data_IF_469501547418
#
_entry.id   IF_469501547418
#
_cell.length_a   1.000
_cell.length_b   1.000
_cell.length_c   1.000
_cell.angle_alpha   90.00
_cell.angle_beta   90.00
_cell.angle_gamma   90.00
#
_symmetry.space_group_name_H-M   'P 1'
#
loop_
_entity.id
_entity.type
_entity.pdbx_description
1 polymer ?
#
# COMPACT_ATOMS: atom_id res chain seq x y z
N UNK A 1 -3.33 -9.99 10.98
CA UNK A 1 -4.71 -9.93 11.03
C UNK A 1 -4.75 -9.24 9.80
N UNK A 2 -6.53 -10.80 9.50
CA UNK A 2 -6.39 -10.57 8.38
C UNK A 2 -7.79 -9.97 7.55
N UNK A 3 -7.86 -9.43 6.71
CA UNK A 3 -8.78 -8.76 5.66
C UNK A 3 -10.19 -9.06 6.15
N UNK A 4 -11.25 -7.83 6.10
CA UNK A 4 -12.73 -8.00 6.55
C UNK A 4 -13.62 -8.29 5.51
N UNK A 5 -14.10 -9.31 5.35
CA UNK A 5 -15.50 -9.23 3.99
C UNK A 5 -16.89 -8.93 4.59
N UNK A 6 -17.65 -8.06 3.72
CA UNK A 6 -18.73 -7.96 3.94
C UNK A 6 -19.77 -8.26 3.09
N UNK A 7 -20.85 -8.63 2.84
CA UNK A 7 -21.88 -9.16 1.61
C UNK A 7 -21.95 -7.96 0.60
N UNK A 8 -21.56 -7.02 0.98
CA UNK A 8 -21.68 -5.50 0.09
C UNK A 8 -20.12 -5.23 -0.78
N UNK A 9 -19.03 -6.16 -0.07
CA UNK A 9 -17.54 -5.72 -0.42
C UNK A 9 -17.01 -6.78 0.16
N UNK A 10 -16.84 -8.09 -0.61
CA UNK A 10 -15.99 -9.14 -0.68
C UNK A 10 -14.77 -8.94 -1.04
N UNK A 11 -13.75 -10.08 -0.37
CA UNK A 11 -12.58 -10.17 -0.49
C UNK A 11 -11.99 -10.31 -2.26
N UNK A 12 -11.36 -9.00 -2.55
CA UNK A 12 -11.19 -10.10 -4.24
C UNK A 12 -10.08 -11.19 -4.46
N UNK A 13 -10.68 -12.34 -4.65
CA UNK A 13 -9.99 -13.37 -5.31
C UNK A 13 -8.30 -13.48 -5.58
N UNK A 14 -7.55 -14.25 -4.55
CA UNK A 14 -6.14 -14.60 -5.11
C UNK A 14 -5.08 -13.32 -4.10
N UNK A 15 -5.56 -12.83 -3.01
CA UNK A 15 -5.19 -11.83 -2.06
C UNK A 15 -3.63 -12.27 -1.58
N UNK A 16 -2.58 -12.25 -1.45
CA UNK A 16 -1.50 -12.51 -0.17
C UNK A 16 -1.40 -10.72 0.09
N UNK A 17 -1.67 -11.31 1.89
CA UNK A 17 -1.36 -10.12 2.71
C UNK A 17 0.05 -10.50 3.60
N UNK A 18 0.33 -9.11 3.72
CA UNK A 18 1.61 -9.42 4.88
C UNK A 18 1.96 -8.33 5.64
N UNK A 19 3.29 -8.04 6.24
CA UNK A 19 3.52 -7.53 7.29
C UNK A 19 4.92 -6.99 6.99
N UNK A 20 5.19 -5.76 7.18
CA UNK A 20 6.81 -5.14 7.28
C UNK A 20 6.70 -4.27 8.15
N UNK A 21 8.25 -4.17 8.58
CA UNK A 21 8.72 -3.38 9.75
C UNK A 21 8.66 -2.07 9.02
N UNK A 22 8.03 -0.87 9.07
CA UNK A 22 8.02 0.67 9.23
C UNK A 22 9.43 1.01 10.19
N UNK A 23 9.68 2.13 10.22
CA UNK A 23 10.49 3.10 11.08
C UNK A 23 9.93 2.72 12.68
N UNK A 24 11.12 2.11 13.37
CA UNK A 24 10.79 2.13 14.46
C UNK A 24 10.48 0.92 14.97
N UNK A 25 10.29 -0.15 13.50
CA UNK A 25 9.46 -1.56 13.85
C UNK A 25 7.96 -1.47 14.07
N UNK A 26 7.20 -0.56 13.42
CA UNK A 26 5.89 -0.44 13.62
C UNK A 26 5.35 -1.53 12.33
N UNK A 27 4.34 -2.36 12.87
CA UNK A 27 4.25 -3.49 11.61
C UNK A 27 3.10 -2.83 10.99
N UNK A 28 3.21 -2.72 9.25
CA UNK A 28 2.42 -2.18 8.63
C UNK A 28 1.98 -3.02 7.92
N UNK A 29 0.79 -3.00 7.77
CA UNK A 29 -0.24 -4.54 6.67
C UNK A 29 -0.33 -3.46 5.42
N UNK A 30 0.15 -4.68 4.51
CA UNK A 30 0.20 -4.66 3.06
C UNK A 30 -1.07 -5.35 2.19
N UNK A 31 -1.78 -5.75 1.00
CA UNK A 31 -1.85 -6.57 0.54
C UNK A 31 -2.02 -6.23 -1.01
N UNK A 32 -1.41 -7.51 -1.80
CA UNK A 32 -1.06 -7.53 -3.16
C UNK A 32 -2.27 -8.22 -3.67
N UNK A 33 -2.35 -7.99 -4.63
CA UNK A 33 -3.08 -8.75 -5.80
C UNK A 33 -2.08 -9.18 -7.44
N UNK A 34 -2.56 -10.29 -7.76
CA UNK A 34 -2.14 -10.18 -9.43
C UNK A 34 -3.01 -9.66 -10.04
N UNK A 35 -2.60 -9.82 -11.36
CA UNK A 35 -3.72 -9.27 -12.53
C UNK A 35 -4.47 -10.59 -12.73
N UNK A 36 -5.67 -9.84 -13.12
CA UNK A 36 -7.03 -11.29 -13.39
C UNK A 36 -6.20 -11.25 -14.91
N UNK A 37 -6.08 -10.85 -16.15
CA UNK A 37 -5.51 -10.73 -16.94
C UNK A 37 -3.86 -11.73 -17.20
N UNK A 38 -3.85 -12.24 -18.28
CA UNK A 38 -2.43 -13.01 -18.62
C UNK A 38 -1.67 -11.90 -19.17
N UNK A 39 -2.39 -10.73 -19.88
CA UNK A 39 -1.85 -9.71 -20.14
C UNK A 39 -1.51 -8.73 -18.66
N UNK A 40 -0.11 -8.60 -18.57
CA UNK A 40 0.08 -7.24 -17.53
C UNK A 40 0.36 -5.91 -17.68
N UNK A 41 -0.39 -5.09 -17.43
CA UNK A 41 0.11 -3.87 -17.68
C UNK A 41 0.76 -2.97 -16.59
N UNK A 42 1.20 -3.77 -15.66
CA UNK A 42 2.21 -3.14 -14.43
C UNK A 42 1.41 -3.30 -13.16
N UNK A 43 1.82 -2.75 -12.60
CA UNK A 43 1.43 -2.56 -11.09
C UNK A 43 0.85 -1.25 -10.46
N UNK A 44 -0.32 -1.01 -9.62
CA UNK A 44 -0.67 0.48 -9.32
C UNK A 44 -0.97 -0.19 -7.89
N UNK A 45 0.44 0.69 -7.38
CA UNK A 45 0.27 1.09 -5.97
C UNK A 45 -0.66 2.00 -4.80
N UNK A 46 -1.54 1.50 -4.60
CA UNK A 46 -2.47 2.73 -3.70
C UNK A 46 -2.24 2.60 -2.24
N UNK A 47 -2.30 3.83 -2.49
CA UNK A 47 -2.05 4.97 -0.85
C UNK A 47 -3.48 5.53 -0.67
N UNK A 48 -3.79 4.67 0.31
CA UNK A 48 -4.89 5.07 0.97
C UNK A 48 -5.08 7.09 1.39
N UNK A 49 -6.00 7.72 1.82
CA UNK A 49 -6.24 8.83 2.72
C UNK A 49 -6.33 8.34 3.70
N UNK A 50 -5.87 9.92 5.04
CA UNK A 50 -6.12 9.68 6.63
C UNK A 50 -7.26 9.03 6.79
N UNK A 51 -7.15 7.78 7.73
CA UNK A 51 -8.44 7.13 8.04
C UNK A 51 -9.07 6.07 7.72
N UNK A 52 -9.12 5.85 6.30
CA UNK A 52 -8.94 4.96 5.83
C UNK A 52 -8.07 3.52 5.66
N UNK A 53 -8.31 2.57 5.17
CA UNK A 53 -7.65 1.20 5.36
C UNK A 53 -8.12 0.34 3.70
N UNK A 54 -7.22 -1.06 3.45
CA UNK A 54 -7.35 -1.65 2.52
C UNK A 54 -8.40 -1.73 1.78
N UNK A 55 -9.58 -2.38 3.31
CA UNK A 55 -10.75 -2.83 2.25
C UNK A 55 -11.37 -2.25 2.04
N UNK A 56 -11.70 -0.63 2.06
CA UNK A 56 -12.17 0.04 1.16
C UNK A 56 -11.84 -0.05 -0.12
N UNK A 57 -10.60 -0.12 -0.95
CA UNK A 57 -10.51 -0.21 -1.84
C UNK A 57 -10.93 -1.56 -2.83
N UNK A 58 -11.42 -2.48 -2.41
CA UNK A 58 -11.30 -3.76 -2.88
C UNK A 58 -12.19 -3.77 -4.39
N UNK A 59 -13.02 -2.73 -4.45
CA UNK A 59 -13.80 -2.18 -5.83
C UNK A 59 -13.07 -2.03 -6.73
N UNK A 60 -12.29 -0.79 -6.13
CA UNK A 60 -10.95 -0.46 -7.39
C UNK A 60 -10.04 -1.42 -7.38
N UNK A 61 -9.55 -2.27 -6.41
CA UNK A 61 -8.65 -3.67 -6.68
C UNK A 61 -9.84 -4.86 -7.88
N UNK A 62 -10.17 -4.99 -7.50
CA UNK A 62 -11.18 -5.74 -8.61
C UNK A 62 -11.34 -5.17 -10.29
N UNK A 63 -11.61 -3.82 -10.35
CA UNK A 63 -11.88 -2.76 -11.02
C UNK A 63 -10.06 -2.94 -12.16
N UNK A 64 -9.14 -2.47 -11.36
CA UNK A 64 -7.66 -2.82 -12.10
C UNK A 64 -8.01 -3.97 -12.15
N UNK A 65 -7.90 -4.83 -11.48
CA UNK A 65 -7.61 -6.49 -11.70
C UNK A 65 -7.79 -7.09 -12.79
N UNK A 66 -9.12 -6.31 -13.54
CA UNK A 66 -9.69 -6.78 -14.60
C UNK A 66 -9.23 -5.98 -15.67
N UNK A 67 -8.45 -4.98 -15.70
CA UNK A 67 -8.03 -4.47 -16.78
C UNK A 67 -6.87 -4.89 -17.02
N UNK A 68 -6.24 -5.25 -16.27
CA UNK A 68 -4.66 -6.13 -16.51
C UNK A 68 -3.88 -5.78 -15.53
N UNK A 69 -3.97 -5.20 -14.73
CA UNK A 69 -2.98 -4.47 -13.62
C UNK A 69 -2.99 -5.34 -12.55
N UNK A 70 -1.94 -5.53 -11.43
CA UNK A 70 -1.62 -6.09 -10.09
C UNK A 70 -2.18 -4.65 -9.65
N UNK A 71 -2.33 -5.30 -8.68
CA UNK A 71 -2.63 -4.25 -7.38
C UNK A 71 -1.67 -4.87 -5.66
N UNK A 72 -1.48 -3.61 -5.34
CA UNK A 72 -0.63 -3.79 -4.01
C UNK A 72 -1.07 -2.33 -3.18
N UNK A 73 -1.64 -2.76 -2.14
CA UNK A 73 -2.20 -1.08 -1.06
C UNK A 73 -1.31 -1.13 0.15
N UNK A 74 -1.30 -0.08 1.00
CA UNK A 74 -0.33 -0.46 2.03
C UNK A 74 -1.58 0.50 3.00
N UNK A 75 -1.50 -0.45 4.43
CA UNK A 75 -2.27 0.61 5.43
C UNK A 75 -1.24 1.14 5.89
N UNK A 76 -1.53 2.55 6.18
CA UNK A 76 -0.48 3.25 6.90
C UNK A 76 -0.11 3.02 8.87
N UNK A 77 0.91 3.47 8.79
CA UNK A 77 1.11 3.07 9.79
C UNK A 77 0.14 3.85 11.05
N UNK A 78 -0.42 3.60 12.48
CA UNK A 78 -1.85 4.17 12.98
C UNK A 78 -3.21 4.25 12.08
N UNK A 79 -3.27 3.33 11.36
CA UNK A 79 -4.44 3.40 10.64
C UNK A 79 -4.59 2.01 10.02
N UNK A 80 -6.07 1.47 9.36
CA UNK A 80 -6.39 0.26 9.73
C UNK A 80 -5.86 -1.14 10.31
N UNK A 81 -5.47 -1.90 9.59
CA UNK A 81 -4.35 -3.17 10.59
C UNK A 81 -2.89 -2.72 11.06
N UNK A 82 -2.42 -1.77 10.18
CA UNK A 82 -1.03 -1.48 10.82
C UNK A 82 -0.82 -1.47 12.12
N UNK A 83 0.27 -1.58 12.41
CA UNK A 83 0.53 -1.10 14.07
C UNK A 83 0.24 0.28 14.49
N UNK A 84 -0.11 0.69 15.41
CA UNK A 84 -0.44 1.49 16.57
C UNK A 84 0.59 2.40 17.42
N UNK A 85 0.87 3.51 17.72
CA UNK A 85 1.72 4.18 18.17
C UNK A 85 1.41 4.66 19.75
N UNK A 86 0.08 4.83 19.81
CA UNK A 86 -0.94 4.93 20.91
C UNK A 86 -1.69 3.72 21.25
N UNK A 87 -1.59 3.92 22.89
CA UNK A 87 -2.83 3.01 23.60
C UNK A 87 -3.89 3.02 22.84
N UNK A 88 -4.26 4.91 22.70
CA UNK A 88 -6.35 4.62 22.21
C UNK A 88 -5.76 4.33 20.71
N UNK A 89 -6.42 3.64 20.03
CA UNK A 89 -6.61 2.90 18.62
C UNK A 89 -6.93 4.05 17.69
N UNK A 90 -7.83 4.88 18.66
CA UNK A 90 -8.94 5.86 17.43
C UNK A 90 -7.88 6.72 17.25
N UNK A 91 -6.81 7.11 17.90
CA UNK A 91 -5.93 8.49 17.36
C UNK A 91 -4.73 8.02 16.65
N UNK A 92 -5.25 8.16 15.23
CA UNK A 92 -3.92 8.06 14.01
C UNK A 92 -3.29 9.23 14.46
N UNK A 93 -1.55 8.83 15.13
CA UNK A 93 -0.91 9.93 15.43
C UNK A 93 0.82 9.35 14.67
N UNK A 94 1.45 10.23 14.18
CA UNK A 94 2.80 10.17 13.50
C UNK A 94 3.40 11.23 14.30
N UNK A 95 4.69 10.99 14.28
CA UNK A 95 6.21 11.43 15.26
C UNK A 95 6.06 12.77 14.22
N UNK A 96 6.47 12.72 12.92
CA UNK A 96 6.70 13.08 11.77
C UNK A 96 6.20 12.95 10.44
N UNK A 97 6.03 12.92 9.71
CA UNK A 97 5.10 13.62 8.24
C UNK A 97 6.55 12.48 7.44
N UNK A 98 7.48 12.38 7.74
CA UNK A 98 8.54 11.93 7.15
C UNK A 98 8.89 10.70 7.61
N UNK A 99 7.97 10.11 8.49
CA UNK A 99 7.71 8.41 8.85
C UNK A 99 6.82 7.99 7.36
N UNK A 100 5.98 8.59 7.27
CA UNK A 100 5.16 8.11 6.08
C UNK A 100 5.98 7.80 4.90
N UNK A 101 7.14 8.67 4.63
CA UNK A 101 7.90 8.41 3.28
C UNK A 101 8.87 7.45 3.44
N UNK A 102 8.97 7.26 4.81
CA UNK A 102 9.76 6.16 4.57
C UNK A 102 8.65 4.60 4.58
N UNK A 103 8.12 5.06 5.43
CA UNK A 103 7.54 3.48 4.86
C UNK A 103 7.03 3.26 3.47
N UNK A 104 6.74 4.09 2.60
CA UNK A 104 6.24 4.10 1.48
C UNK A 104 7.72 3.45 0.62
N UNK A 105 8.99 4.43 0.87
CA UNK A 105 10.10 4.00 0.40
C UNK A 105 10.36 2.24 1.16
N UNK A 106 10.24 2.01 2.17
CA UNK A 106 10.02 0.81 2.20
C UNK A 106 9.02 -0.28 1.77
N UNK A 107 7.47 -0.05 1.32
CA UNK A 107 6.53 -0.63 1.02
C UNK A 107 7.36 -1.41 -0.48
N UNK A 108 7.34 -0.21 -0.95
CA UNK A 108 8.33 -0.54 -2.37
C UNK A 108 9.41 -1.37 -2.85
N UNK A 109 10.46 -1.27 -1.70
CA UNK A 109 11.38 -1.58 -1.64
C UNK A 109 11.03 -3.03 -1.72
N UNK A 110 10.61 -3.58 -0.56
CA UNK A 110 10.06 -4.81 0.20
C UNK A 110 8.91 -5.94 -0.28
N UNK A 111 8.01 -4.64 -0.72
CA UNK A 111 6.84 -5.17 -1.27
C UNK A 111 6.44 -5.12 -3.09
N UNK A 112 6.73 -3.97 -2.96
CA UNK A 112 6.34 -3.67 -4.87
C UNK A 112 7.11 -4.14 -5.44
N UNK A 113 8.51 -3.40 -5.72
CA UNK A 113 9.76 -3.74 -6.68
C UNK A 113 9.79 -5.12 -6.53
N UNK A 114 10.13 -5.68 -5.58
CA UNK A 114 10.41 -7.83 -5.78
C UNK A 114 9.12 -8.57 -6.32
N UNK A 115 8.12 -8.14 -5.66
CA UNK A 115 6.96 -9.24 -6.00
C UNK A 115 5.84 -8.55 -6.60
N UNK A 116 5.81 -7.71 -7.60
CA UNK A 116 4.40 -6.99 -8.57
C UNK A 116 5.86 -6.29 -10.00
N UNK A 117 5.03 -6.94 -11.17
CA UNK A 117 5.52 -6.56 -12.27
C UNK A 117 5.86 -5.00 -12.59
N UNK A 118 6.69 -4.46 -13.27
CA UNK A 118 6.37 -3.20 -13.59
C UNK A 118 5.33 -3.18 -14.95
N UNK A 119 5.19 -1.88 -15.53
CA UNK A 119 5.70 -0.64 -14.48
C UNK A 119 4.85 -0.38 -13.48
N UNK A 120 5.59 0.71 -12.79
CA UNK A 120 4.50 0.91 -11.76
C UNK A 120 3.81 2.39 -11.15
N UNK A 121 2.59 2.52 -11.23
CA UNK A 121 1.98 3.68 -11.10
C UNK A 121 1.40 3.60 -9.40
N UNK A 122 1.32 5.04 -9.28
CA UNK A 122 0.91 5.50 -7.85
C UNK A 122 -0.73 5.95 -8.25
N UNK A 123 -1.84 5.46 -7.39
CA UNK A 123 -3.03 5.42 -6.77
C UNK A 123 -2.84 6.66 -5.32
N UNK A 124 -2.62 7.40 -5.19
CA UNK A 124 -2.73 7.94 -4.19
C UNK A 124 -3.88 9.14 -3.56
N UNK A 125 -5.05 9.30 -2.36
CA UNK A 125 -5.83 9.65 -2.15
C UNK A 125 -5.53 10.36 -0.93
N UNK A 126 -5.81 11.95 -0.97
CA UNK A 126 -5.44 13.29 -0.20
C UNK A 126 -4.44 12.80 0.86
N UNK A 127 -4.01 12.45 1.82
CA UNK A 127 -2.83 12.31 2.92
C UNK A 127 -2.00 11.76 2.36
N UNK A 128 -2.31 10.45 1.27
CA UNK A 128 -1.65 9.69 0.30
C UNK A 128 -0.64 10.56 -0.77
N UNK A 129 -0.96 11.27 -1.05
CA UNK A 129 -0.60 11.75 -2.10
C UNK A 129 0.63 12.57 -2.19
N UNK A 130 0.90 13.87 -0.77
CA UNK A 130 1.98 14.04 -0.44
C UNK A 130 3.11 13.53 -0.23
N UNK A 131 2.56 11.91 0.43
CA UNK A 131 3.58 11.01 0.75
C UNK A 131 4.26 10.40 -0.92
N UNK A 132 3.72 10.42 -1.34
CA UNK A 132 4.04 10.00 -2.72
C UNK A 132 5.27 10.68 -3.60
N UNK A 133 4.86 12.26 -3.69
CA UNK A 133 5.49 13.15 -4.38
C UNK A 133 6.47 13.41 -4.22
N UNK A 134 7.51 13.10 -3.22
CA UNK A 134 9.10 13.15 -2.45
C UNK A 134 9.05 11.89 -2.63
N UNK A 135 10.00 11.80 -4.25
CA UNK A 135 11.33 10.74 -3.97
C UNK A 135 12.44 10.96 -3.19
N UNK A 136 12.46 10.15 -2.10
CA UNK A 136 13.58 9.83 -0.91
C UNK A 136 14.51 9.04 -2.36
N UNK A 137 15.82 9.14 -2.25
CA UNK A 137 16.86 8.20 -3.34
C UNK A 137 17.10 7.12 -2.51
N UNK A 138 16.39 5.85 -2.89
CA UNK A 138 16.69 4.87 -2.42
C UNK A 138 18.49 4.67 -2.46
N UNK A 139 18.40 4.23 -1.20
CA UNK A 139 20.22 4.00 -1.38
C UNK A 139 20.54 2.63 -1.69
N UNK A 140 19.40 2.17 -2.53
CA UNK A 140 20.65 0.73 -3.41
C UNK A 140 20.11 0.65 -4.46
N UNK A 141 21.14 0.18 -5.63
CA UNK A 141 21.16 0.23 -7.17
C UNK A 141 19.86 0.79 -8.08
N UNK A 142 20.74 2.50 -9.08
CA UNK A 142 20.61 2.68 -10.22
C UNK A 142 19.17 2.16 -10.74
N UNK A 143 18.11 2.27 -9.96
CA UNK A 143 16.87 2.99 -11.29
C UNK A 143 16.36 3.71 -10.78
N UNK A 144 16.35 4.85 -11.10
CA UNK A 144 15.69 5.97 -11.64
C UNK A 144 13.95 6.40 -11.33
N UNK A 145 13.71 6.92 -10.76
CA UNK A 145 12.21 7.75 -10.65
C UNK A 145 11.04 7.20 -10.85
N UNK A 146 10.65 7.23 -9.64
CA UNK A 146 9.14 7.76 -9.52
C UNK A 146 8.46 9.08 -9.93
N UNK A 147 8.10 9.03 -11.38
CA UNK A 147 7.29 10.14 -11.82
C UNK A 147 5.84 9.40 -11.95
#
# INVERSE_FOLDING_TARGET
MDLVATPKNPIPLGVSIGFLKGKGGVPLRYARWRSALKERHGTVCIFPGRSEFIEKYFEVVGELRRRGFAVAVLDWRGQGGSGRLMRNSLKGHVKSFNDYEDDVARFMNEVALPDCPPPYYALAHSMGAPCCSRPRPCAAAGSRAWC
#
